data_IF_191845612599
#
_entry.id   IF_191845612599
#
_cell.length_a   1.000
_cell.length_b   1.000
_cell.length_c   1.000
_cell.angle_alpha   90.00
_cell.angle_beta   90.00
_cell.angle_gamma   90.00
#
_symmetry.space_group_name_H-M   'P 1'
#
loop_
_entity.id
_entity.type
_entity.pdbx_description
1 polymer ?
#
# COMPACT_ATOMS: atom_id res chain seq x y z
N UNK A 1 -54.55 -15.47 -49.76
CA UNK A 1 -53.07 -15.35 -49.79
C UNK A 1 -52.10 -14.73 -49.33
N UNK A 2 -51.56 -15.38 -47.98
CA UNK A 2 -50.72 -14.38 -47.15
C UNK A 2 -49.47 -15.06 -47.41
N UNK A 3 -48.06 -14.40 -48.02
CA UNK A 3 -46.85 -15.18 -47.88
C UNK A 3 -45.79 -14.89 -46.87
N UNK A 4 -46.04 -15.72 -45.90
CA UNK A 4 -45.12 -15.49 -44.34
C UNK A 4 -43.41 -15.05 -45.04
N UNK A 5 -42.44 -14.08 -44.20
CA UNK A 5 -41.47 -14.16 -44.22
C UNK A 5 -40.64 -15.42 -43.06
N UNK A 6 -39.45 -15.59 -43.43
CA UNK A 6 -38.54 -16.59 -42.70
C UNK A 6 -37.81 -15.49 -42.08
N UNK A 7 -37.56 -16.05 -40.72
CA UNK A 7 -36.67 -15.37 -39.99
C UNK A 7 -35.37 -16.19 -39.47
N UNK A 8 -34.48 -15.93 -39.51
CA UNK A 8 -33.16 -16.17 -39.27
C UNK A 8 -32.51 -16.52 -37.83
N UNK A 9 -32.11 -18.14 -37.90
CA UNK A 9 -31.95 -18.67 -36.78
C UNK A 9 -31.13 -17.88 -35.53
N UNK A 10 -30.82 -17.79 -34.11
CA UNK A 10 -30.16 -17.57 -33.55
C UNK A 10 -28.75 -18.35 -33.33
N UNK A 11 -28.87 -19.75 -33.76
CA UNK A 11 -27.84 -19.99 -33.41
C UNK A 11 -26.54 -19.99 -34.81
N UNK A 12 -27.14 -18.78 -35.60
CA UNK A 12 -26.11 -18.51 -36.95
C UNK A 12 -25.20 -17.00 -36.12
N UNK A 13 -26.54 -16.83 -35.90
CA UNK A 13 -25.72 -14.83 -35.10
C UNK A 13 -24.69 -14.84 -34.16
N UNK A 14 -24.89 -16.37 -32.86
CA UNK A 14 -23.85 -16.82 -31.78
C UNK A 14 -22.65 -17.09 -32.59
N UNK A 15 -22.61 -17.47 -33.55
CA UNK A 15 -21.53 -18.47 -34.39
C UNK A 15 -20.82 -17.35 -34.71
N UNK A 16 -21.30 -16.39 -35.34
CA UNK A 16 -21.01 -15.07 -36.39
C UNK A 16 -19.90 -14.31 -35.18
N UNK A 17 -20.82 -13.96 -34.01
CA UNK A 17 -20.40 -13.00 -32.80
C UNK A 17 -19.10 -14.02 -32.10
N UNK A 18 -18.79 -15.08 -32.08
CA UNK A 18 -17.94 -15.90 -31.15
C UNK A 18 -16.54 -15.61 -32.40
N UNK A 19 -17.12 -16.00 -33.85
CA UNK A 19 -15.69 -16.07 -34.95
C UNK A 19 -15.40 -14.18 -34.84
N UNK A 20 -16.06 -13.37 -34.91
CA UNK A 20 -15.47 -11.95 -34.93
C UNK A 20 -14.87 -11.37 -33.53
N UNK A 21 -15.39 -12.29 -32.42
CA UNK A 21 -14.43 -11.92 -31.64
C UNK A 21 -13.21 -12.21 -31.45
N UNK A 22 -12.83 -13.67 -31.68
CA UNK A 22 -11.63 -14.38 -32.11
C UNK A 22 -11.33 -13.50 -33.44
N UNK A 23 -11.20 -12.98 -34.40
CA UNK A 23 -10.80 -11.99 -35.01
C UNK A 23 -10.29 -11.21 -34.44
N UNK A 24 -10.96 -10.30 -33.63
CA UNK A 24 -10.50 -9.19 -33.01
C UNK A 24 -9.08 -9.27 -32.35
N UNK A 25 -9.41 -10.45 -31.19
CA UNK A 25 -7.91 -11.14 -30.16
C UNK A 25 -7.09 -11.35 -30.82
N UNK A 26 -7.47 -11.90 -32.44
CA UNK A 26 -5.79 -12.19 -33.15
C UNK A 26 -5.24 -11.19 -34.07
N UNK A 27 -5.91 -9.98 -34.08
CA UNK A 27 -5.36 -8.64 -35.07
C UNK A 27 -4.93 -7.72 -33.27
N UNK A 28 -5.72 -7.46 -32.17
CA UNK A 28 -4.99 -7.14 -31.31
C UNK A 28 -3.86 -7.44 -30.75
N UNK A 29 -3.54 -8.77 -30.81
CA UNK A 29 -2.34 -10.12 -30.34
C UNK A 29 -1.42 -9.17 -31.76
N UNK A 30 -1.62 -9.08 -33.03
CA UNK A 30 -0.69 -8.49 -33.88
C UNK A 30 -0.21 -7.14 -33.84
N UNK A 31 -1.51 -6.36 -33.65
CA UNK A 31 -0.79 -5.09 -32.99
C UNK A 31 0.42 -5.02 -31.86
N UNK A 32 0.23 -5.65 -30.96
CA UNK A 32 0.87 -5.49 -29.84
C UNK A 32 2.17 -6.46 -30.08
N UNK A 33 2.61 -7.51 -31.01
CA UNK A 33 3.91 -7.34 -31.63
C UNK A 33 4.45 -6.88 -32.69
N UNK A 34 3.43 -5.99 -33.42
CA UNK A 34 4.36 -4.84 -34.03
C UNK A 34 4.75 -3.73 -33.20
N UNK A 35 4.18 -3.20 -31.82
CA UNK A 35 4.19 -1.98 -30.65
C UNK A 35 5.84 -3.04 -30.20
N UNK A 36 5.92 -3.72 -30.02
CA UNK A 36 6.99 -4.43 -29.24
C UNK A 36 8.20 -4.10 -29.84
N UNK A 37 8.10 -4.59 -31.44
CA UNK A 37 9.28 -4.72 -32.30
C UNK A 37 9.65 -3.33 -32.69
N UNK A 38 8.50 -2.52 -32.68
CA UNK A 38 8.86 -0.76 -32.78
C UNK A 38 10.36 -0.15 -31.59
N UNK A 39 9.68 -0.85 -30.40
CA UNK A 39 11.14 -0.23 -29.06
C UNK A 39 11.93 -0.87 -29.33
N UNK A 40 12.11 -2.39 -30.14
CA UNK A 40 13.79 -2.71 -30.23
C UNK A 40 14.61 -2.14 -31.11
N UNK A 41 14.05 -1.81 -32.14
CA UNK A 41 14.68 -0.69 -33.22
C UNK A 41 15.44 0.65 -32.95
N UNK A 42 14.79 1.38 -31.72
CA UNK A 42 14.93 2.61 -31.30
C UNK A 42 16.36 2.54 -30.55
N UNK A 43 16.30 1.89 -29.79
CA UNK A 43 17.56 1.21 -28.74
C UNK A 43 19.06 1.14 -29.32
N UNK A 44 19.07 0.79 -30.38
CA UNK A 44 20.68 0.21 -31.26
C UNK A 44 21.41 1.62 -31.41
N UNK A 45 20.61 2.52 -31.90
CA UNK A 45 21.63 4.02 -32.37
C UNK A 45 22.08 4.72 -31.28
N UNK A 46 22.12 4.71 -29.85
CA UNK A 46 22.73 5.81 -28.69
C UNK A 46 23.48 5.80 -28.42
N UNK A 47 24.77 4.94 -28.99
CA UNK A 47 25.85 4.56 -28.24
C UNK A 47 27.18 5.75 -28.33
N UNK A 48 26.67 6.71 -27.58
CA UNK A 48 27.72 8.32 -27.21
C UNK A 48 27.47 8.33 -25.67
N UNK A 49 28.78 8.23 -24.81
CA UNK A 49 29.83 8.01 -23.90
C UNK A 49 28.60 8.74 -22.71
N UNK A 50 27.84 7.80 -22.46
CA UNK A 50 27.02 8.16 -20.81
C UNK A 50 28.50 8.29 -19.86
N UNK A 51 28.16 9.38 -19.30
CA UNK A 51 29.28 10.07 -18.18
C UNK A 51 28.81 9.62 -16.89
N UNK A 52 29.47 8.96 -15.84
CA UNK A 52 29.28 8.50 -14.84
C UNK A 52 28.56 9.83 -14.35
N UNK A 53 27.05 9.79 -13.94
CA UNK A 53 26.43 10.51 -12.99
C UNK A 53 26.88 9.82 -12.24
N UNK A 54 27.38 10.64 -10.77
CA UNK A 54 27.30 10.09 -9.94
C UNK A 54 25.75 9.74 -9.22
N UNK A 55 25.23 8.58 -8.65
CA UNK A 55 24.15 8.23 -8.34
C UNK A 55 23.68 9.18 -7.07
N UNK A 56 22.94 10.44 -7.24
CA UNK A 56 21.90 11.51 -6.48
C UNK A 56 21.47 10.15 -5.48
N UNK A 57 22.01 9.59 -4.55
CA UNK A 57 21.14 8.77 -3.29
C UNK A 57 20.27 9.28 -2.83
N UNK A 58 18.79 9.29 -3.72
CA UNK A 58 17.22 9.76 -3.32
C UNK A 58 17.18 8.92 -2.08
N UNK A 59 17.03 10.41 -0.55
CA UNK A 59 16.79 9.77 0.55
C UNK A 59 15.39 8.95 0.55
N UNK A 60 15.55 8.30 0.99
CA UNK A 60 14.54 7.56 1.44
C UNK A 60 12.94 8.36 1.75
N UNK A 61 11.78 8.04 1.14
CA UNK A 61 10.79 8.99 1.58
C UNK A 61 10.29 8.14 3.11
N UNK A 62 10.14 8.95 4.44
CA UNK A 62 9.50 8.77 5.80
C UNK A 62 8.16 9.56 5.76
N UNK A 63 6.65 8.71 5.66
CA UNK A 63 5.84 9.66 5.40
C UNK A 63 4.99 9.88 6.80
N UNK A 64 5.94 10.17 7.30
CA UNK A 64 5.66 10.54 9.21
C UNK A 64 6.19 11.88 9.11
N UNK A 65 5.09 12.67 10.40
CA UNK A 65 5.48 14.22 10.69
C UNK A 65 5.88 13.89 12.18
N UNK A 66 6.11 14.29 12.93
CA UNK A 66 7.00 14.28 14.34
C UNK A 66 5.18 14.91 15.08
N UNK A 67 3.86 15.34 14.76
CA UNK A 67 2.58 14.96 15.50
C UNK A 67 2.13 14.20 14.78
N UNK A 68 2.17 13.71 13.82
CA UNK A 68 1.01 12.67 13.81
C UNK A 68 0.77 11.09 14.65
N UNK A 69 -0.60 11.23 14.69
CA UNK A 69 -1.26 10.18 15.40
C UNK A 69 -1.13 8.73 14.42
N UNK A 70 -0.90 7.75 14.62
CA UNK A 70 0.05 6.60 14.06
C UNK A 70 -0.72 5.75 14.66
N UNK A 71 -1.68 4.91 13.50
CA UNK A 71 -2.44 3.78 13.39
C UNK A 71 -1.33 2.28 12.60
N UNK A 72 -0.57 1.33 13.18
CA UNK A 72 0.36 0.46 12.93
C UNK A 72 -0.63 -1.05 12.92
N UNK A 73 -1.09 -1.21 11.49
CA UNK A 73 -1.94 -2.41 11.36
C UNK A 73 -0.91 -3.82 11.02
N UNK A 74 -1.33 -4.91 11.81
CA UNK A 74 -0.96 -6.45 11.48
C UNK A 74 0.85 -6.22 11.44
N UNK A 75 1.00 -5.38 12.46
CA UNK A 75 2.37 -6.08 13.12
C UNK A 75 2.94 -7.37 13.10
N UNK A 76 3.94 -7.92 12.94
CA UNK A 76 4.37 -9.34 13.26
C UNK A 76 5.19 -9.24 14.85
N UNK A 77 6.30 -9.24 14.52
CA UNK A 77 7.17 -8.86 15.81
C UNK A 77 7.51 -7.52 15.93
N UNK A 78 6.56 -6.80 15.63
CA UNK A 78 6.19 -5.15 16.14
C UNK A 78 7.75 -4.70 15.92
N UNK A 79 8.76 -4.85 14.97
CA UNK A 79 9.66 -4.37 15.13
C UNK A 79 9.47 -3.01 14.32
N UNK A 80 8.91 -2.84 13.22
CA UNK A 80 8.72 -1.43 12.40
C UNK A 80 8.00 -0.29 13.32
N UNK A 81 7.25 -0.88 14.21
CA UNK A 81 6.64 0.14 15.24
C UNK A 81 7.70 0.68 16.23
N UNK A 82 8.67 -0.44 16.23
CA UNK A 82 9.98 -0.41 17.51
C UNK A 82 10.73 0.99 16.95
N UNK A 83 11.05 0.81 15.65
CA UNK A 83 11.81 1.58 15.03
C UNK A 83 11.37 3.27 14.77
N UNK A 84 9.96 3.02 14.91
CA UNK A 84 9.90 4.61 14.94
C UNK A 84 10.14 5.31 16.20
N UNK A 85 10.40 5.15 17.29
CA UNK A 85 10.25 5.49 19.10
C UNK A 85 11.61 6.68 18.30
N UNK A 86 13.08 5.86 18.02
CA UNK A 86 13.97 6.73 17.68
C UNK A 86 13.84 6.93 16.29
N UNK A 87 13.50 7.36 14.96
CA UNK A 87 14.06 7.31 13.80
C UNK A 87 14.37 9.00 14.00
N UNK A 88 15.50 8.72 13.06
CA UNK A 88 16.07 10.25 12.83
C UNK A 88 15.59 11.64 12.27
N UNK A 89 14.40 10.89 10.94
CA UNK A 89 13.48 11.87 10.70
C UNK A 89 12.71 12.18 11.65
N UNK A 90 11.68 12.14 12.12
CA UNK A 90 10.92 11.91 13.12
C UNK A 90 11.43 11.74 14.81
N UNK A 91 11.86 13.03 15.03
CA UNK A 91 13.09 12.50 16.09
C UNK A 91 11.87 13.19 17.51
N UNK A 92 10.87 13.96 17.27
CA UNK A 92 9.94 14.85 18.20
C UNK A 92 8.66 13.81 18.38
N UNK A 93 9.15 12.91 17.56
CA UNK A 93 7.24 12.15 17.13
C UNK A 93 6.71 11.22 19.21
N UNK A 94 5.90 11.80 19.70
CA UNK A 94 5.58 11.13 21.05
C UNK A 94 4.99 9.82 21.03
N UNK A 95 5.94 8.87 22.05
CA UNK A 95 5.20 7.38 21.56
C UNK A 95 3.95 7.22 21.88
N UNK A 96 3.41 8.08 22.77
CA UNK A 96 2.05 7.96 22.95
C UNK A 96 0.62 7.73 21.80
N UNK A 97 1.69 8.49 20.33
CA UNK A 97 0.70 8.71 19.57
C UNK A 97 1.20 7.58 18.56
N UNK A 98 1.52 6.55 18.85
CA UNK A 98 1.68 5.17 18.31
C UNK A 98 1.13 4.55 18.86
N UNK A 99 0.18 3.78 17.77
CA UNK A 99 -1.33 2.52 18.27
C UNK A 99 -0.21 1.63 17.12
N UNK A 100 0.45 0.40 17.90
CA UNK A 100 0.51 -0.88 17.12
C UNK A 100 -0.12 -1.99 16.95
N UNK A 101 -1.00 -2.80 16.15
CA UNK A 101 -1.68 -3.54 16.54
C UNK A 101 -1.44 -4.97 15.52
N UNK A 102 -1.83 -5.91 16.26
CA UNK A 102 -1.73 -7.60 15.34
C UNK A 102 -2.30 -8.19 15.58
N UNK A 103 -2.66 -9.53 14.29
CA UNK A 103 -3.99 -9.97 14.17
C UNK A 103 -3.99 -10.90 15.38
N UNK A 104 -3.34 -11.85 15.38
CA UNK A 104 -2.80 -12.75 16.34
C UNK A 104 -3.10 -12.53 17.43
N UNK A 105 -3.60 -13.08 18.87
CA UNK A 105 -3.08 -12.59 20.01
C UNK A 105 -1.64 -12.69 20.27
N UNK A 106 -1.60 -12.15 21.92
CA UNK A 106 -0.37 -12.12 21.97
C UNK A 106 0.42 -13.22 22.33
N UNK A 107 -0.37 -13.91 22.89
CA UNK A 107 0.18 -15.37 22.79
C UNK A 107 0.69 -16.03 21.69
N UNK A 108 0.44 -16.10 20.58
CA UNK A 108 0.30 -16.70 18.98
C UNK A 108 1.49 -15.90 18.87
N UNK A 109 1.31 -14.50 18.66
CA UNK A 109 2.19 -13.49 18.35
C UNK A 109 3.81 -14.00 18.89
N UNK A 110 3.58 -13.92 20.25
CA UNK A 110 4.91 -14.42 20.69
C UNK A 110 5.27 -15.81 20.45
N UNK A 111 4.50 -16.96 20.33
CA UNK A 111 4.76 -18.24 19.95
C UNK A 111 5.55 -18.26 18.41
N UNK A 112 5.15 -17.44 17.98
CA UNK A 112 5.65 -17.66 16.28
C UNK A 112 6.86 -16.53 16.17
N UNK A 113 7.02 -15.21 16.97
CA UNK A 113 7.95 -14.12 16.68
C UNK A 113 8.72 -14.33 18.27
N UNK A 114 9.85 -14.80 18.76
CA UNK A 114 10.08 -14.55 20.35
C UNK A 114 10.54 -13.54 20.60
N UNK A 115 11.43 -13.22 19.76
CA UNK A 115 12.05 -12.21 19.43
C UNK A 115 10.95 -10.52 19.53
N UNK A 116 9.47 -10.92 19.58
CA UNK A 116 8.46 -9.63 19.45
C UNK A 116 8.49 -9.29 20.97
N UNK A 117 8.96 -9.77 22.46
CA UNK A 117 8.79 -9.47 23.76
C UNK A 117 10.19 -8.45 23.89
N UNK A 118 10.98 -8.31 23.64
CA UNK A 118 11.64 -7.13 23.59
C UNK A 118 11.09 -6.01 23.02
N UNK A 119 10.56 -6.02 22.08
CA UNK A 119 9.87 -4.92 20.99
C UNK A 119 8.76 -4.46 21.69
N UNK A 120 7.68 -5.38 22.26
CA UNK A 120 6.48 -4.94 22.96
C UNK A 120 6.90 -4.08 24.23
N UNK A 121 8.04 -4.59 25.07
CA UNK A 121 8.63 -4.04 26.21
C UNK A 121 9.20 -2.74 26.29
N UNK A 122 9.70 -2.42 24.91
CA UNK A 122 10.20 -1.58 24.47
C UNK A 122 8.97 -0.29 24.19
N UNK A 123 7.92 -0.73 23.50
CA UNK A 123 6.89 0.06 23.22
C UNK A 123 6.19 0.71 24.21
N UNK A 124 5.55 -0.48 24.96
CA UNK A 124 4.92 -0.32 26.01
C UNK A 124 5.48 0.50 27.07
N UNK A 125 6.89 0.50 27.69
CA UNK A 125 7.37 1.05 28.54
C UNK A 125 7.91 2.71 27.79
N UNK A 126 7.97 3.13 26.60
CA UNK A 126 7.94 4.36 26.16
C UNK A 126 6.31 4.90 25.94
N UNK A 127 5.32 4.11 26.32
CA UNK A 127 4.02 4.54 26.01
C UNK A 127 3.19 4.63 25.38
N UNK A 128 3.63 3.73 24.07
CA UNK A 128 3.05 3.12 23.05
C UNK A 128 2.20 2.68 22.96
N UNK A 129 0.86 2.52 22.58
CA UNK A 129 -0.31 1.62 22.84
C UNK A 129 -0.10 0.47 21.62
N UNK A 130 0.08 -0.69 22.46
CA UNK A 130 0.09 -2.23 21.74
C UNK A 130 -1.01 -2.97 21.76
N UNK A 131 -1.52 -3.26 20.96
CA UNK A 131 -3.17 -4.16 20.38
C UNK A 131 -3.18 -5.28 19.75
N UNK A 132 -3.51 -6.50 20.28
CA UNK A 132 -3.81 -8.03 19.86
C UNK A 132 -4.85 -8.42 19.20
N UNK A 133 -5.73 -8.98 18.54
CA UNK A 133 -6.79 -10.01 17.88
C UNK A 133 -7.41 -8.82 16.84
N UNK A 134 -6.74 -7.87 16.71
CA UNK A 134 -6.93 -6.55 15.63
C UNK A 134 -7.53 -7.08 14.10
N UNK A 135 -8.46 -7.44 13.63
CA UNK A 135 -9.33 -7.48 12.21
C UNK A 135 -9.09 -6.21 11.61
N UNK A 136 -8.42 -5.85 10.57
CA UNK A 136 -8.15 -4.41 9.50
C UNK A 136 -9.32 -4.35 8.71
N UNK A 137 -10.24 -5.50 8.89
CA UNK A 137 -11.38 -5.75 7.71
C UNK A 137 -12.50 -5.01 9.16
N UNK A 138 -12.51 -5.27 10.44
CA UNK A 138 -13.51 -4.71 11.69
C UNK A 138 -12.82 -4.07 11.81
N UNK A 139 -12.39 -2.69 12.17
CA UNK A 139 -11.65 -2.18 13.43
C UNK A 139 -12.78 -1.33 13.99
N UNK A 140 -14.01 -1.13 13.88
CA UNK A 140 -15.22 -0.75 14.72
C UNK A 140 -15.31 -1.97 15.62
N UNK A 141 -14.72 -3.24 15.96
CA UNK A 141 -14.68 -3.81 17.35
C UNK A 141 -13.73 -3.57 18.05
N UNK A 142 -12.55 -3.10 17.69
CA UNK A 142 -11.65 -2.57 18.67
C UNK A 142 -11.38 -1.14 18.62
N UNK A 143 -11.88 -0.13 17.96
CA UNK A 143 -12.18 1.09 18.28
C UNK A 143 -13.57 1.23 17.83
N UNK A 144 -14.15 1.89 19.02
CA UNK A 144 -16.04 1.31 18.94
C UNK A 144 -16.42 2.87 18.43
N UNK A 145 -16.83 3.11 17.41
CA UNK A 145 -17.26 4.77 16.90
C UNK A 145 -17.93 5.57 17.54
N UNK A 146 -18.11 4.90 18.52
CA UNK A 146 -19.11 6.46 19.62
C UNK A 146 -17.40 7.07 20.44
N UNK A 147 -16.39 6.73 20.04
CA UNK A 147 -15.21 7.07 20.62
C UNK A 147 -14.52 8.18 19.23
N UNK A 148 -14.20 9.25 19.39
CA UNK A 148 -13.58 10.06 18.54
C UNK A 148 -12.23 9.38 18.26
N UNK A 149 -11.65 8.01 17.45
CA UNK A 149 -10.24 7.43 17.27
C UNK A 149 -10.35 8.19 16.23
N UNK A 150 -9.32 9.11 15.45
CA UNK A 150 -8.95 9.43 14.30
C UNK A 150 -7.39 9.66 14.38
N UNK A 151 -6.75 9.34 13.53
CA UNK A 151 -5.27 8.86 12.82
C UNK A 151 -4.84 9.69 11.70
N UNK A 152 -4.02 10.03 11.73
CA UNK A 152 -3.22 10.77 10.63
C UNK A 152 -2.58 10.17 9.78
N UNK A 153 -1.81 8.97 10.25
CA UNK A 153 -1.13 7.97 9.33
C UNK A 153 -1.86 6.78 10.13
N UNK A 154 -3.05 5.69 8.96
CA UNK A 154 -3.02 4.81 8.99
C UNK A 154 -2.24 3.82 8.32
N UNK A 155 -1.51 3.13 8.89
CA UNK A 155 -0.20 2.32 8.43
C UNK A 155 -0.66 0.61 7.67
N UNK A 156 -0.48 0.14 6.70
CA UNK A 156 -0.70 -1.88 6.92
C UNK A 156 0.17 -2.10 5.70
N UNK A 157 1.86 -2.36 6.09
CA UNK A 157 2.83 -2.79 5.75
C UNK A 157 2.53 -4.26 4.99
N UNK A 158 2.50 -4.43 4.05
CA UNK A 158 2.45 -6.20 3.38
C UNK A 158 1.16 -7.02 3.58
N UNK A 159 0.12 -6.64 3.44
CA UNK A 159 -0.95 -7.13 3.79
C UNK A 159 -1.34 -8.29 2.82
N UNK A 160 -1.61 -9.49 3.57
CA UNK A 160 -1.99 -10.53 2.70
C UNK A 160 -3.08 -11.85 3.79
N UNK A 161 -3.90 -11.71 2.99
CA UNK A 161 -4.95 -13.04 3.65
C UNK A 161 -4.38 -14.15 4.53
N UNK A 162 -2.61 -14.65 4.82
CA UNK A 162 -2.31 -15.49 5.49
C UNK A 162 -3.03 -17.06 4.99
N UNK A 163 -3.43 -17.22 3.90
CA UNK A 163 -4.10 -18.21 3.12
C UNK A 163 -3.27 -19.16 2.52
N UNK A 164 -3.14 -20.36 2.33
CA UNK A 164 -2.58 -21.12 1.68
C UNK A 164 -3.58 -21.29 0.48
N UNK A 165 -4.32 -20.57 -0.62
CA UNK A 165 -4.91 -20.94 -1.57
C UNK A 165 -4.14 -21.01 -3.04
N UNK A 166 -3.88 -22.61 -3.88
CA UNK A 166 -3.39 -22.59 -4.15
C UNK A 166 -3.97 -22.30 -5.80
N UNK A 167 -5.19 -22.13 -5.95
CA UNK A 167 -5.95 -21.09 -7.20
C UNK A 167 -5.45 -19.73 -7.06
N UNK A 168 -4.74 -19.66 -8.02
CA UNK A 168 -4.09 -18.32 -8.77
C UNK A 168 -5.38 -17.14 -8.42
N UNK A 169 -6.57 -17.27 -9.51
CA UNK A 169 -7.71 -16.46 -9.25
C UNK A 169 -8.51 -15.89 -7.89
N UNK A 170 -8.73 -17.33 -7.45
CA UNK A 170 -8.77 -17.14 -6.22
C UNK A 170 -8.22 -16.37 -4.92
N UNK A 171 -6.91 -16.65 -5.09
CA UNK A 171 -6.00 -16.01 -4.38
C UNK A 171 -6.12 -14.36 -4.43
N UNK A 172 -6.19 -14.60 -5.43
CA UNK A 172 -6.11 -12.70 -6.18
C UNK A 172 -7.28 -11.94 -5.81
N UNK A 173 -8.54 -13.30 -5.71
CA UNK A 173 -9.89 -12.28 -5.70
C UNK A 173 -10.14 -11.95 -3.86
N UNK A 174 -9.48 -12.84 -3.14
CA UNK A 174 -9.33 -13.24 -1.79
C UNK A 174 -8.33 -11.57 -1.06
N UNK A 175 -7.21 -11.40 -1.37
CA UNK A 175 -6.51 -10.37 -1.22
C UNK A 175 -7.06 -9.29 -2.02
N UNK A 176 -7.79 -8.69 -2.58
CA UNK A 176 -8.19 -7.93 -3.17
C UNK A 176 -9.32 -7.92 -2.28
N UNK A 177 -10.19 -8.71 -1.36
CA UNK A 177 -11.56 -8.77 -1.39
C UNK A 177 -11.17 -7.81 -0.06
N UNK A 178 -9.91 -8.51 0.80
CA UNK A 178 -9.17 -7.89 1.98
C UNK A 178 -9.05 -6.47 2.06
N UNK A 179 -7.90 -6.25 1.21
CA UNK A 179 -7.63 -4.54 0.64
C UNK A 179 -8.88 -3.98 0.91
N UNK A 180 -9.75 -4.39 0.25
CA UNK A 180 -11.07 -3.80 -0.17
C UNK A 180 -12.07 -3.60 1.31
N UNK A 181 -12.02 -4.26 2.15
CA UNK A 181 -12.24 -4.63 3.50
C UNK A 181 -11.93 -3.57 4.44
N UNK A 182 -10.76 -3.71 4.13
CA UNK A 182 -9.76 -2.66 5.47
C UNK A 182 -9.90 -1.20 4.77
N UNK A 183 -10.15 -0.88 3.49
CA UNK A 183 -10.35 0.73 3.06
C UNK A 183 -11.71 0.89 2.96
N UNK A 184 -12.52 -0.15 3.41
CA UNK A 184 -14.13 0.34 3.71
C UNK A 184 -13.97 0.80 5.44
N UNK A 185 -13.13 -0.32 6.26
CA UNK A 185 -12.80 0.09 7.49
C UNK A 185 -12.42 1.14 7.89
N UNK A 186 -10.98 1.21 7.46
CA UNK A 186 -10.72 2.83 8.06
C UNK A 186 -11.43 4.15 7.72
N UNK A 187 -12.21 4.19 7.03
CA UNK A 187 -12.85 5.69 6.34
C UNK A 187 -13.31 6.51 8.05
N UNK A 188 -14.22 5.75 8.89
CA UNK A 188 -14.21 6.52 9.84
C UNK A 188 -13.34 7.15 10.68
N UNK A 189 -12.13 6.39 10.74
CA UNK A 189 -10.96 6.70 11.42
C UNK A 189 -9.23 7.64 10.86
N UNK A 190 -10.32 8.26 9.79
CA UNK A 190 -8.93 9.08 9.16
C UNK A 190 -9.54 10.51 9.90
N UNK A 191 -8.05 11.24 10.40
CA UNK A 191 -8.21 12.67 10.89
C UNK A 191 -8.73 13.48 9.77
N UNK A 192 -9.95 14.55 10.10
CA UNK A 192 -10.58 15.69 8.93
C UNK A 192 -9.23 16.42 9.07
N UNK A 193 -9.19 17.09 7.60
CA UNK A 193 -7.99 18.17 7.55
C UNK A 193 -8.00 18.22 5.90
N UNK A 194 -7.24 19.33 5.51
CA UNK A 194 -7.00 19.88 4.01
C UNK A 194 -6.13 18.86 3.25
N UNK A 195 -7.36 18.21 2.04
CA UNK A 195 -6.54 17.35 1.10
C UNK A 195 -5.83 17.96 0.50
N UNK A 196 -3.92 17.50 0.38
CA UNK A 196 -3.04 17.26 -0.73
C UNK A 196 -3.71 17.88 -2.03
N UNK A 197 -3.56 18.54 -2.51
CA UNK A 197 -3.57 19.51 -4.38
C UNK A 197 -3.06 18.09 -4.84
N UNK A 198 -3.78 17.03 -5.38
CA UNK A 198 -2.33 16.05 -6.51
C UNK A 198 -1.77 16.99 -7.82
N UNK A 199 -2.30 17.98 -8.22
CA UNK A 199 -1.71 18.70 -9.55
C UNK A 199 -0.95 19.31 -9.25
N UNK A 200 -0.06 19.64 -7.99
CA UNK A 200 1.02 20.81 -8.06
C UNK A 200 2.33 19.73 -7.85
N UNK A 201 2.80 19.68 -9.01
CA UNK A 201 3.81 19.60 -9.27
C UNK A 201 5.02 20.77 -8.91
N UNK A 202 5.70 19.91 -7.54
CA UNK A 202 6.76 20.17 -7.42
C UNK A 202 7.37 21.61 -7.31
N UNK A 203 6.63 22.47 -7.18
CA UNK A 203 7.31 24.25 -7.18
C UNK A 203 7.28 24.50 -5.62
N UNK A 204 6.79 24.28 -4.34
CA UNK A 204 6.77 24.97 -2.94
C UNK A 204 7.44 24.47 -2.08
N UNK A 205 8.36 23.69 -2.25
CA UNK A 205 9.35 23.30 -1.43
C UNK A 205 10.71 23.73 -1.85
N UNK A 206 11.12 25.47 -2.03
CA UNK A 206 12.38 25.71 -2.09
C UNK A 206 12.69 26.92 -1.87
N UNK A 207 11.32 27.93 -1.34
CA UNK A 207 11.54 29.31 -1.22
C UNK A 207 11.40 29.38 -0.06
N UNK A 208 11.59 28.48 1.00
CA UNK A 208 10.96 28.45 2.67
C UNK A 208 11.99 28.79 3.87
N UNK A 209 12.97 28.71 3.13
CA UNK A 209 14.55 28.12 3.84
C UNK A 209 15.18 29.57 3.23
N UNK A 210 14.77 30.33 2.84
CA UNK A 210 15.76 31.91 2.58
C UNK A 210 15.16 32.84 2.87
N UNK A 211 14.45 33.36 3.45
CA UNK A 211 13.83 34.28 4.48
C UNK A 211 14.37 34.98 5.21
N UNK A 212 15.74 34.77 5.86
CA UNK A 212 16.03 36.03 6.96
C UNK A 212 16.81 37.06 6.55
N UNK A 213 16.58 37.98 6.54
CA UNK A 213 16.13 39.11 7.97
C UNK A 213 15.47 40.17 7.44
N UNK A 214 14.91 41.10 8.41
CA UNK A 214 14.82 42.43 8.47
C UNK A 214 13.08 42.66 8.03
N UNK A 215 12.36 43.42 9.25
CA UNK A 215 11.74 44.38 9.27
C UNK A 215 9.98 44.45 9.35
N UNK A 216 9.84 44.76 10.79
CA UNK A 216 8.51 45.33 11.46
C UNK A 216 6.82 44.88 10.83
N UNK A 217 6.42 43.68 11.71
CA UNK A 217 5.05 44.51 11.88
C UNK A 217 3.89 44.04 11.06
N UNK A 218 3.79 42.83 10.99
CA UNK A 218 2.27 42.25 10.86
C UNK A 218 2.23 40.56 11.52
N UNK A 219 1.26 40.39 12.53
CA UNK A 219 0.77 39.18 13.44
C UNK A 219 -0.11 38.60 12.25
N UNK A 220 0.29 37.98 11.21
CA UNK A 220 -0.02 36.89 10.05
C UNK A 220 0.41 35.24 10.91
N UNK A 221 -1.04 35.03 12.37
CA UNK A 221 -0.98 33.86 12.40
C UNK A 221 -0.88 32.74 11.21
N UNK A 222 -0.21 32.19 10.69
CA UNK A 222 -0.07 31.58 9.89
C UNK A 222 -0.68 30.14 10.24
N UNK A 223 -1.78 29.95 10.49
CA UNK A 223 -2.33 28.77 10.81
C UNK A 223 -2.35 27.56 9.61
N UNK A 224 -1.22 26.79 9.95
CA UNK A 224 -0.28 25.59 8.85
C UNK A 224 -2.02 24.55 9.15
N UNK A 225 -2.62 24.62 8.12
CA UNK A 225 -3.83 23.86 8.12
C UNK A 225 -3.44 22.05 8.23
N UNK A 226 -4.42 21.15 9.62
CA UNK A 226 -4.18 20.18 9.24
C UNK A 226 -4.58 19.39 7.87
N UNK A 227 -3.20 18.80 7.51
CA UNK A 227 -3.96 17.56 6.09
C UNK A 227 -4.60 16.49 6.78
N UNK A 228 -5.63 16.04 5.79
CA UNK A 228 -6.14 15.21 5.56
C UNK A 228 -5.27 14.13 6.56
N UNK A 229 -6.16 12.84 7.10
CA UNK A 229 -5.71 12.09 7.30
C UNK A 229 -5.24 10.80 6.50
N UNK A 230 -4.38 9.99 5.95
CA UNK A 230 -3.84 9.03 5.43
C UNK A 230 -3.74 7.69 5.36
N UNK A 231 -4.30 7.15 4.30
CA UNK A 231 -3.82 5.77 4.24
C UNK A 231 -2.41 5.10 3.51
N UNK A 232 -1.78 4.58 4.37
CA UNK A 232 -0.23 4.00 3.87
C UNK A 232 -0.45 2.14 3.67
N UNK A 233 -0.39 1.35 2.55
CA UNK A 233 -0.16 0.71 2.30
C UNK A 233 0.78 0.03 1.29
N UNK A 234 1.26 -0.64 2.04
CA UNK A 234 3.36 -1.63 1.36
C UNK A 234 2.98 -2.19 0.28
N UNK A 235 3.16 -2.77 -1.04
CA UNK A 235 2.99 -4.03 -1.23
C UNK A 235 4.42 -4.44 -2.12
N UNK A 236 4.95 -5.37 -2.63
CA UNK A 236 5.76 -5.76 -3.21
C UNK A 236 5.55 -5.48 -4.76
N UNK A 237 6.45 -5.13 -5.70
CA UNK A 237 5.99 -5.00 -7.28
C UNK A 237 5.77 -6.35 -7.94
N UNK A 238 5.93 -7.23 -7.57
CA UNK A 238 5.88 -8.47 -8.15
C UNK A 238 4.76 -9.27 -8.15
N UNK A 239 4.20 -10.38 -8.91
CA UNK A 239 3.17 -11.12 -8.89
C UNK A 239 3.48 -11.80 -7.41
N UNK A 240 2.11 -12.26 -6.97
CA UNK A 240 0.75 -12.22 -7.25
C UNK A 240 0.78 -10.26 -6.74
N UNK A 241 1.18 -9.76 -5.98
CA UNK A 241 0.89 -8.39 -5.52
C UNK A 241 0.15 -7.28 -6.65
N UNK A 242 0.85 -7.52 -7.67
CA UNK A 242 1.00 -6.29 -8.50
C UNK A 242 -0.63 -7.03 -8.94
N UNK A 243 -1.25 -8.03 -9.29
CA UNK A 243 -2.44 -8.81 -9.77
C UNK A 243 -3.54 -7.70 -9.19
N UNK A 244 -3.20 -7.03 -7.44
CA UNK A 244 -4.31 -7.37 -6.68
C UNK A 244 -5.04 -5.98 -7.25
N UNK A 245 -3.74 -5.20 -7.89
CA UNK A 245 -4.33 -3.79 -8.28
C UNK A 245 -4.71 -2.53 -7.77
N UNK A 246 -4.23 -2.54 -6.03
CA UNK A 246 -4.52 -1.63 -5.22
C UNK A 246 -4.77 -0.46 -5.64
N UNK A 247 -4.09 0.69 -6.66
CA UNK A 247 -4.26 1.70 -6.92
C UNK A 247 -6.23 1.84 -7.54
N UNK A 248 -6.43 1.05 -8.18
CA UNK A 248 -7.81 0.96 -8.83
C UNK A 248 -8.95 0.73 -8.19
N UNK A 249 -8.39 -0.57 -7.07
CA UNK A 249 -9.16 -1.26 -5.46
C UNK A 249 -9.80 0.63 -5.00
N UNK A 250 -8.72 1.23 -4.59
CA UNK A 250 -8.78 2.19 -3.73
C UNK A 250 -9.60 3.52 -4.72
N UNK A 251 -9.30 3.70 -5.82
CA UNK A 251 -9.79 4.91 -6.69
C UNK A 251 -11.66 4.56 -7.23
N UNK A 252 -11.30 3.57 -7.36
CA UNK A 252 -12.38 2.74 -8.17
C UNK A 252 -12.80 1.59 -8.36
N UNK A 253 -13.36 1.30 -6.63
CA UNK A 253 -14.25 0.27 -5.92
C UNK A 253 -14.82 -0.11 -6.78
N UNK A 254 -15.19 -1.93 -7.05
CA UNK A 254 -16.14 -2.43 -7.67
C UNK A 254 -17.28 -2.71 -6.50
N UNK A 255 -18.66 -2.23 -7.20
CA UNK A 255 -19.27 -2.38 -6.45
C UNK A 255 -19.34 -4.14 -6.00
N UNK A 256 -19.42 -4.45 -4.68
CA UNK A 256 -19.31 -5.88 -4.24
C UNK A 256 -21.32 -6.20 -4.73
N UNK A 257 -21.57 -7.17 -5.55
CA UNK A 257 -22.72 -7.33 -6.26
C UNK A 257 -23.08 -8.37 -5.43
N UNK A 258 -22.28 -9.18 -4.32
CA UNK A 258 -22.71 -10.56 -3.94
C UNK A 258 -23.15 -10.35 -1.95
N UNK A 259 -23.45 -9.36 -1.66
CA UNK A 259 -23.58 -9.19 -0.15
C UNK A 259 -25.00 -7.87 -0.22
N UNK A 260 -26.01 -8.34 0.20
CA UNK A 260 -26.84 -7.22 0.81
C UNK A 260 -26.62 -6.33 2.07
N UNK A 261 -25.27 -6.72 2.80
CA UNK A 261 -25.23 -6.08 3.66
C UNK A 261 -23.05 -5.35 3.67
N UNK A 262 -22.74 -5.50 2.42
CA UNK A 262 -21.42 -4.76 2.25
C UNK A 262 -21.70 -3.22 2.59
N UNK A 263 -20.55 -2.65 3.63
CA UNK A 263 -20.43 -1.71 3.50
C UNK A 263 -19.72 -0.86 2.20
N UNK A 264 -20.25 0.55 2.26
CA UNK A 264 -20.32 1.15 0.55
C UNK A 264 -18.79 1.20 0.55
N UNK A 265 -18.53 1.03 -0.75
CA UNK A 265 -16.85 1.46 -0.78
C UNK A 265 -16.35 2.63 -0.89
N UNK A 266 -15.95 2.85 -0.25
CA UNK A 266 -14.97 4.44 -0.30
C UNK A 266 -14.48 4.77 -1.54
N UNK A 267 -14.47 6.28 -1.92
CA UNK A 267 -13.21 6.14 -2.74
C UNK A 267 -12.34 7.30 -2.17
N UNK A 268 -10.66 6.49 -3.41
CA UNK A 268 -9.64 7.24 -2.50
C UNK A 268 -9.16 8.20 -3.49
N UNK A 269 -8.35 9.21 -3.16
CA UNK A 269 -7.36 10.01 -4.01
C UNK A 269 -6.15 9.65 -3.37
N UNK A 270 -5.16 9.24 -4.55
CA UNK A 270 -3.77 8.64 -4.61
C UNK A 270 -3.20 9.73 -4.41
N UNK A 271 -2.15 10.28 -3.38
CA UNK A 271 -1.86 11.18 -3.30
C UNK A 271 -0.42 11.02 -3.80
N UNK A 272 0.62 10.21 -3.54
CA UNK A 272 1.71 9.65 -4.01
C UNK A 272 1.98 8.51 -4.12
N UNK A 273 3.26 7.60 -4.59
CA UNK A 273 3.81 6.93 -3.79
C UNK A 273 5.18 6.51 -3.81
N UNK A 274 6.06 5.72 -3.51
CA UNK A 274 7.30 5.92 -3.26
C UNK A 274 7.80 4.61 -2.48
N UNK A 275 9.38 4.44 -2.97
CA UNK A 275 10.02 2.83 -2.90
C UNK A 275 9.90 3.06 -1.46
N UNK A 276 9.37 1.38 -0.97
CA UNK A 276 9.20 1.33 0.81
C UNK A 276 10.76 1.06 0.71
N UNK A 277 11.71 1.62 1.91
CA UNK A 277 13.19 0.98 1.91
C UNK A 277 12.94 0.64 3.59
N UNK A 278 13.14 -0.40 3.82
CA UNK A 278 13.31 -1.26 4.54
C UNK A 278 14.97 -0.54 5.66
N UNK A 279 15.98 -0.51 4.75
CA UNK A 279 16.91 0.35 5.42
C UNK A 279 16.94 1.28 6.78
N UNK A 280 15.61 2.43 5.60
CA UNK A 280 15.87 3.44 6.52
C UNK A 280 15.25 3.54 7.82
N UNK A 281 14.56 1.88 8.04
CA UNK A 281 13.60 2.09 9.71
C UNK A 281 14.90 0.75 10.59
N UNK A 282 15.88 1.60 11.81
CA UNK A 282 16.84 0.81 12.26
C UNK A 282 15.92 -0.17 13.07
N UNK A 283 16.30 -2.00 12.91
CA UNK A 283 16.26 -2.63 13.59
C UNK A 283 14.64 -3.07 12.83
N UNK A 284 14.30 -2.95 11.79
CA UNK A 284 13.39 -3.19 11.20
C UNK A 284 13.14 -4.16 10.73
N UNK A 285 12.45 -6.25 11.06
CA UNK A 285 12.55 -7.02 10.66
C UNK A 285 11.06 -7.71 9.81
N UNK A 286 11.01 -7.80 8.69
CA UNK A 286 10.19 -8.36 7.96
C UNK A 286 9.63 -9.75 8.31
N UNK A 287 8.81 -9.83 8.56
CA UNK A 287 7.77 -10.67 9.15
C UNK A 287 6.24 -11.67 8.51
N UNK A 288 6.55 -12.43 7.93
CA UNK A 288 5.10 -13.34 7.28
C UNK A 288 3.96 -13.78 8.43
N UNK A 289 2.79 -13.52 8.30
CA UNK A 289 1.69 -14.42 9.11
C UNK A 289 1.93 -15.77 9.28
N UNK A 290 2.48 -16.22 8.44
CA UNK A 290 2.54 -17.96 8.91
C UNK A 290 3.62 -18.32 9.66
N UNK A 291 4.40 -17.68 10.70
CA UNK A 291 5.75 -17.81 11.14
C UNK A 291 7.23 -16.97 11.01
N UNK A 292 7.89 -17.17 11.52
CA UNK A 292 9.66 -16.63 10.70
C UNK A 292 9.58 -18.29 10.30
N UNK A 293 10.52 -18.49 9.46
CA UNK A 293 11.35 -19.53 8.70
C UNK A 293 13.51 -18.69 8.45
N UNK A 294 13.88 -18.99 9.40
CA UNK A 294 15.53 -18.25 9.14
C UNK A 294 16.00 -18.89 7.79
N UNK A 295 15.57 -19.98 6.84
CA UNK A 295 15.28 -20.26 5.64
C UNK A 295 14.77 -19.04 4.64
N UNK A 296 13.70 -18.57 4.73
CA UNK A 296 13.11 -17.68 4.34
C UNK A 296 13.51 -16.17 4.53
N UNK A 297 14.64 -15.35 3.24
CA UNK A 297 15.09 -14.41 3.12
C UNK A 297 14.61 -13.17 4.16
N UNK A 298 14.96 -12.70 4.47
CA UNK A 298 15.34 -11.35 4.99
C UNK A 298 14.51 -10.44 4.34
N UNK A 299 13.88 -9.24 3.95
CA UNK A 299 13.88 -8.23 2.92
C UNK A 299 14.97 -7.24 3.08
N UNK A 300 15.98 -7.57 3.30
CA UNK A 300 17.50 -6.80 3.22
C UNK A 300 18.44 -8.26 2.97
N UNK A 301 18.77 -7.26 2.03
CA UNK A 301 20.14 -8.34 1.41
C UNK A 301 21.39 -8.56 2.14
N UNK A 302 21.36 -9.52 2.82
CA UNK A 302 23.45 -9.76 2.92
C UNK A 302 23.80 -11.16 1.88
N UNK A 303 23.89 -10.83 0.66
CA UNK A 303 24.86 -11.70 -0.16
C UNK A 303 25.85 -12.87 0.67
N UNK A 304 25.63 -14.27 0.64
CA UNK A 304 26.48 -14.87 0.93
C UNK A 304 26.54 -16.01 0.50
N UNK A 305 27.25 -16.98 -1.01
CA UNK A 305 26.68 -17.95 -1.17
C UNK A 305 26.51 -19.27 0.10
N UNK A 306 25.38 -19.87 -0.21
CA UNK A 306 24.97 -21.32 -0.73
C UNK A 306 23.30 -22.20 -0.70
N UNK A 307 23.85 -23.69 -0.59
CA UNK A 307 22.82 -23.84 -1.98
C UNK A 307 22.00 -24.25 -1.65
N UNK A 308 20.63 -25.32 -2.93
CA UNK A 308 20.25 -25.77 -3.24
C UNK A 308 18.30 -25.90 -2.17
N UNK A 309 17.21 -25.21 -2.77
CA UNK A 309 15.75 -25.80 -2.87
C UNK A 309 14.83 -25.10 -3.41
N UNK A 310 14.52 -25.09 -4.14
CA UNK A 310 13.13 -24.73 -5.18
C UNK A 310 12.29 -23.94 -4.28
N UNK A 311 12.09 -22.66 -3.88
CA UNK A 311 11.87 -21.49 -3.48
C UNK A 311 11.93 -20.40 -3.69
N UNK A 312 11.92 -19.45 -4.79
CA UNK A 312 12.21 -18.29 -5.56
C UNK A 312 12.05 -17.29 -4.11
N UNK A 313 13.12 -17.25 -3.78
CA UNK A 313 13.62 -15.58 -2.57
C UNK A 313 12.37 -14.86 -3.34
N UNK A 314 11.88 -14.66 -2.00
CA UNK A 314 11.10 -12.60 -2.36
C UNK A 314 11.84 -11.89 -2.46
N UNK A 315 13.11 -11.74 -3.28
CA UNK A 315 13.60 -10.62 -2.75
C UNK A 315 12.92 -9.45 -4.30
N UNK A 316 12.41 -8.64 -4.08
CA UNK A 316 12.09 -7.73 -5.04
C UNK A 316 11.79 -6.12 -4.24
N UNK A 317 11.71 -5.02 -5.36
CA UNK A 317 11.38 -4.03 -4.91
C UNK A 317 10.36 -3.68 -4.59
N UNK A 318 9.82 -2.87 -3.07
CA UNK A 318 8.55 -2.59 -2.32
C UNK A 318 8.63 -0.93 -2.46
N UNK A 319 6.92 -1.02 -2.68
CA UNK A 319 6.18 0.23 -2.95
C UNK A 319 5.21 0.52 -2.28
N UNK A 320 5.16 1.85 -1.45
CA UNK A 320 4.31 2.27 -0.29
C UNK A 320 2.97 3.50 -1.35
N UNK A 321 1.76 3.49 -1.53
CA UNK A 321 0.92 4.17 -1.53
C UNK A 321 -0.15 4.76 -0.58
N UNK A 322 -0.36 6.14 -0.99
CA UNK A 322 -0.56 6.46 -0.06
C UNK A 322 -2.03 7.66 -0.45
N UNK A 323 -3.06 7.50 0.25
CA UNK A 323 -4.50 7.57 -0.26
C UNK A 323 -5.44 8.51 1.10
N UNK A 324 -5.78 9.29 0.23
CA UNK A 324 -6.66 10.43 1.28
C UNK A 324 -8.14 9.78 0.91
N UNK A 325 -9.00 10.00 1.66
CA UNK A 325 -10.17 9.39 1.60
C UNK A 325 -11.27 10.78 0.66
N UNK A 326 -12.25 10.50 -0.70
CA UNK A 326 -12.32 11.82 -1.37
C UNK A 326 -13.51 12.27 -0.79
N UNK A 327 -13.46 13.25 -0.59
CA UNK A 327 -15.23 13.90 -0.37
C UNK A 327 -16.07 13.32 -1.20
N UNK A 328 -17.33 13.18 -0.13
CA UNK A 328 -18.76 12.84 -1.06
C UNK A 328 -19.19 13.76 -1.61
N UNK A 329 -19.66 13.89 -2.98
CA UNK A 329 -19.57 14.81 -3.73
C UNK A 329 -21.57 14.81 -4.01
#
# INVERSE_FOLDING_TARGET
MGKAKHGKSLKSSLSAHQKRQAHNVQQAAKHAVIEAKGKQKVDKAGRSKRRKQDGDSRKATIPFSPTDRILLIGEGNFSFAHSLLDHSSIPSLPPANITATAYDSESECLSKYPDASSHLSALRSAGATVLFGVDARHLDKTFPLKKAHKWDKIVWNFPHVGLSIADQDRNIAANQSTLMGFLASVKPYLADGVIPDSHVKGKHIKQLEDASDEDEGVTLSATKHKTAGSVLITLREQEPYTLWDLPRLAKNPVASTSSTNALPQPRYIQVRSFAFDAESYPGYEHRRTAGWDERESPLVGASKHHVSGIHKKETGPCRTWEFVLRPEQ
#
